data_IF_278503420288
#
_entry.id   IF_278503420288
#
_cell.length_a   1.000
_cell.length_b   1.000
_cell.length_c   1.000
_cell.angle_alpha   90.00
_cell.angle_beta   90.00
_cell.angle_gamma   90.00
#
_symmetry.space_group_name_H-M   'P 1'
#
loop_
_entity.id
_entity.type
_entity.pdbx_description
1 polymer ?
#
# COMPACT_ATOMS: atom_id res chain seq x y z
N UNK A 1 -1.24 10.46 -2.11
CA UNK A 1 -0.76 11.86 -2.05
C UNK A 1 0.72 12.06 -1.71
N UNK A 2 1.30 12.99 -2.00
CA UNK A 2 2.81 13.35 -1.74
C UNK A 2 2.97 14.40 -0.63
N UNK A 3 3.49 14.46 0.44
CA UNK A 3 3.66 14.91 1.38
C UNK A 3 4.82 15.32 1.85
N UNK A 4 4.82 16.89 2.68
CA UNK A 4 6.61 16.94 3.30
C UNK A 4 5.62 17.47 5.25
N UNK A 5 6.62 17.05 6.15
CA UNK A 5 5.97 17.01 7.33
C UNK A 5 7.10 17.78 7.91
N UNK A 6 6.70 18.98 8.93
CA UNK A 6 7.69 20.41 9.96
C UNK A 6 6.61 19.74 11.07
N UNK A 7 8.01 19.38 12.04
CA UNK A 7 7.61 19.63 13.88
C UNK A 7 8.11 20.51 14.46
N UNK A 8 7.68 21.54 14.79
CA UNK A 8 8.08 22.80 15.68
C UNK A 8 8.07 22.89 16.99
N UNK A 9 9.24 22.72 18.03
CA UNK A 9 8.88 23.08 19.56
C UNK A 9 8.12 24.23 19.91
N UNK A 10 7.49 24.13 21.06
CA UNK A 10 6.75 25.42 21.43
C UNK A 10 7.20 25.49 22.99
N UNK A 11 7.35 26.60 23.49
CA UNK A 11 7.00 26.82 24.55
C UNK A 11 6.98 27.82 25.06
N UNK A 12 7.00 28.17 26.94
CA UNK A 12 6.71 29.44 27.27
C UNK A 12 7.04 31.14 26.66
N UNK A 13 8.17 30.51 26.17
CA UNK A 13 9.22 31.62 25.23
C UNK A 13 9.05 31.69 23.66
N UNK A 14 8.34 31.07 23.20
CA UNK A 14 7.81 30.93 21.95
C UNK A 14 7.99 29.51 21.23
N UNK A 15 8.00 30.00 19.73
CA UNK A 15 8.37 28.86 19.04
C UNK A 15 9.92 28.62 18.47
N UNK A 16 10.35 27.11 18.87
CA UNK A 16 12.01 26.94 18.67
C UNK A 16 12.16 26.73 16.94
N UNK A 17 12.99 26.09 16.68
CA UNK A 17 13.64 25.79 15.48
C UNK A 17 12.46 24.48 14.89
N UNK A 18 12.11 24.42 13.37
CA UNK A 18 11.45 23.85 12.82
C UNK A 18 12.80 22.49 12.66
N UNK A 19 11.83 20.89 12.55
CA UNK A 19 12.61 19.70 12.03
C UNK A 19 11.57 19.62 11.07
N UNK A 20 12.14 19.16 9.82
CA UNK A 20 11.36 18.85 8.63
C UNK A 20 11.51 17.21 7.95
N UNK A 21 10.96 16.80 6.95
CA UNK A 21 11.00 15.29 6.37
C UNK A 21 11.86 15.98 5.26
N UNK A 22 13.17 15.13 5.47
CA UNK A 22 14.49 15.39 4.23
C UNK A 22 13.34 15.28 2.82
N UNK A 23 12.42 14.54 2.68
CA UNK A 23 12.24 14.28 1.26
C UNK A 23 10.80 13.92 1.40
N UNK A 24 10.00 13.89 0.31
CA UNK A 24 8.88 13.79 0.17
C UNK A 24 8.32 12.36 0.61
N UNK A 25 6.83 11.98 0.58
CA UNK A 25 6.38 11.05 1.45
C UNK A 25 5.67 10.66 0.54
N UNK A 26 5.72 9.36 0.43
CA UNK A 26 4.14 8.72 -0.21
C UNK A 26 3.82 8.31 0.98
N UNK A 27 2.07 9.06 1.24
CA UNK A 27 1.19 8.32 2.20
C UNK A 27 0.32 7.37 1.14
N UNK A 28 1.05 6.00 1.38
CA UNK A 28 -0.09 4.88 1.43
C UNK A 28 -0.25 3.93 2.08
N UNK A 29 -1.49 3.04 1.67
CA UNK A 29 -2.18 2.17 2.82
C UNK A 29 -1.21 0.94 2.20
N UNK A 30 -1.81 -0.89 3.06
CA UNK A 30 -1.92 -2.17 2.54
C UNK A 30 -3.11 -2.09 1.74
N UNK A 31 -2.75 -2.54 0.06
CA UNK A 31 -3.86 -2.87 -1.02
C UNK A 31 -5.09 -3.55 -0.26
N UNK A 32 -6.54 -3.60 -0.57
CA UNK A 32 -7.23 -4.89 -0.27
C UNK A 32 -6.88 -6.01 -1.27
N UNK A 33 -7.53 -7.15 -0.45
CA UNK A 33 -7.20 -8.04 -0.56
C UNK A 33 -7.69 -8.68 -2.56
N UNK A 34 -7.17 -9.16 -3.54
CA UNK A 34 -8.02 -9.46 -4.57
C UNK A 34 -9.22 -9.92 -4.56
N UNK A 35 -10.10 -9.59 -5.76
CA UNK A 35 -11.66 -10.32 -5.57
C UNK A 35 -11.63 -11.25 -6.44
N UNK A 36 -12.85 -11.91 -6.09
CA UNK A 36 -13.62 -13.28 -7.00
C UNK A 36 -12.54 -14.24 -7.90
N UNK A 37 -11.49 -14.60 -6.37
CA UNK A 37 -11.02 -15.86 -6.83
C UNK A 37 -11.42 -16.94 -7.17
N UNK A 38 -11.50 -17.19 -8.30
CA UNK A 38 -11.77 -18.56 -9.03
C UNK A 38 -10.96 -19.45 -9.81
N UNK A 39 -11.35 -20.92 -9.39
CA UNK A 39 -10.84 -21.91 -10.32
C UNK A 39 -10.89 -22.07 -11.85
N UNK A 40 -10.26 -21.67 -12.62
CA UNK A 40 -11.24 -21.86 -14.41
C UNK A 40 -10.84 -23.25 -14.91
N UNK A 41 -9.88 -23.38 -14.31
CA UNK A 41 -9.33 -25.12 -15.22
C UNK A 41 -8.68 -25.73 -13.82
N UNK A 42 -9.12 -27.24 -13.73
CA UNK A 42 -7.94 -28.27 -13.35
C UNK A 42 -7.35 -29.51 -14.04
N UNK A 43 -6.16 -29.30 -14.13
CA UNK A 43 -5.64 -30.78 -14.45
C UNK A 43 -5.24 -31.40 -13.62
N UNK A 44 -5.17 -32.87 -14.02
CA UNK A 44 -3.64 -33.60 -13.22
C UNK A 44 -2.84 -33.01 -12.24
N UNK A 45 -2.14 -31.99 -12.84
CA UNK A 45 -0.77 -31.51 -12.42
C UNK A 45 -0.83 -29.79 -12.37
N UNK A 46 -2.25 -29.26 -13.40
CA UNK A 46 -1.75 -27.93 -13.35
C UNK A 46 -3.59 -27.15 -12.47
N UNK A 47 -3.52 -25.91 -12.13
CA UNK A 47 -4.53 -25.39 -11.67
C UNK A 47 -4.62 -23.94 -12.20
N UNK A 48 -5.67 -23.53 -12.74
CA UNK A 48 -6.05 -21.78 -13.52
C UNK A 48 -6.45 -21.02 -12.82
N UNK A 49 -6.04 -20.30 -12.19
CA UNK A 49 -6.79 -19.58 -11.34
C UNK A 49 -7.01 -18.10 -11.99
N UNK A 50 -7.86 -17.52 -11.70
CA UNK A 50 -8.57 -16.02 -12.04
C UNK A 50 -9.31 -15.20 -10.90
N UNK A 51 -8.55 -14.24 -11.18
CA UNK A 51 -9.28 -13.40 -9.42
C UNK A 51 -9.49 -11.64 -10.75
N UNK A 52 -10.07 -10.67 -9.88
CA UNK A 52 -10.25 -9.56 -10.23
C UNK A 52 -9.28 -8.36 -8.91
N UNK A 53 -8.71 -7.80 -9.90
CA UNK A 53 -8.22 -6.13 -9.20
C UNK A 53 -8.84 -6.10 -7.56
N UNK A 54 -7.91 -5.31 -6.81
CA UNK A 54 -8.53 -5.07 -5.50
C UNK A 54 -9.58 -4.22 -5.87
N UNK A 55 -10.02 -3.47 -4.81
CA UNK A 55 -11.08 -2.55 -5.00
C UNK A 55 -10.20 -1.16 -5.01
N UNK A 56 -9.57 -1.04 -3.92
CA UNK A 56 -8.73 -0.30 -3.09
C UNK A 56 -7.39 -0.58 -3.50
N UNK A 57 -6.07 0.00 -4.04
CA UNK A 57 -4.79 -0.10 -4.17
C UNK A 57 -3.93 0.73 -2.97
N UNK A 58 -4.76 1.02 -2.33
CA UNK A 58 -4.23 1.79 -0.77
C UNK A 58 -3.67 2.93 -1.17
N UNK A 59 -3.56 3.57 -2.55
CA UNK A 59 -2.84 5.05 -2.90
C UNK A 59 -1.81 4.90 -3.83
N UNK A 60 -1.28 2.97 -3.78
CA UNK A 60 -0.10 3.01 -4.88
C UNK A 60 -0.40 2.08 -5.88
N UNK A 61 0.35 2.35 -7.17
CA UNK A 61 0.43 1.28 -8.03
C UNK A 61 0.96 -0.59 -7.62
N UNK A 62 -0.28 -1.60 -7.51
CA UNK A 62 0.14 -2.87 -7.73
C UNK A 62 1.34 -2.86 -8.17
N UNK A 63 2.21 -4.01 -7.21
CA UNK A 63 3.75 -4.37 -8.30
C UNK A 63 2.93 -6.07 -8.40
N UNK A 64 2.47 -6.46 -7.97
CA UNK A 64 2.20 -8.12 -8.47
C UNK A 64 1.45 -8.88 -7.22
N UNK A 65 1.19 -10.13 -7.60
CA UNK A 65 0.48 -10.93 -6.68
C UNK A 65 1.53 -11.96 -6.17
N UNK A 66 1.01 -12.49 -4.84
CA UNK A 66 1.61 -13.72 -4.27
C UNK A 66 0.58 -14.91 -3.96
N UNK A 67 1.23 -15.67 -4.53
CA UNK A 67 -0.22 -17.16 -4.57
C UNK A 67 0.76 -17.94 -3.91
N UNK A 68 -0.31 -18.93 -2.47
CA UNK A 68 0.61 -19.92 -1.82
C UNK A 68 -0.38 -21.11 -2.10
N UNK A 69 0.64 -22.22 -2.10
CA UNK A 69 -0.79 -23.55 -1.97
C UNK A 69 0.57 -24.19 -1.02
N UNK A 70 -0.55 -25.23 -0.23
CA UNK A 70 0.30 -25.95 1.22
C UNK A 70 0.20 -27.21 0.50
#
# INVERSE_FOLDING_TARGET
MLYYFRVVPENIYGVGEPCETPDVILVCEVPLPPLKLEVIDVTKSTVTLRWEKPEHDGGSRLTGYVIEAC
#
